data_IF_142334759381
#
_entry.id   IF_142334759381
#
_cell.length_a   1.000
_cell.length_b   1.000
_cell.length_c   1.000
_cell.angle_alpha   90.00
_cell.angle_beta   90.00
_cell.angle_gamma   90.00
#
_symmetry.space_group_name_H-M   'P 1'
#
loop_
_entity.id
_entity.type
_entity.pdbx_description
1 polymer ?
#
# COMPACT_ATOMS: atom_id res chain seq x y z
N UNK A 1 -5.87 -47.60 -7.25
CA UNK A 1 -6.31 -45.91 -7.00
C UNK A 1 -4.80 -45.63 -7.76
N UNK A 2 -5.03 -44.70 -9.19
CA UNK A 2 -3.98 -44.08 -9.55
C UNK A 2 -3.75 -42.85 -8.99
N UNK A 3 -3.04 -42.65 -8.29
CA UNK A 3 -2.38 -40.95 -7.83
C UNK A 3 -2.43 -40.45 -8.81
N UNK A 4 -2.90 -39.07 -9.07
CA UNK A 4 -2.97 -38.03 -10.23
C UNK A 4 -1.68 -37.46 -9.65
N UNK A 5 -0.57 -36.75 -10.07
CA UNK A 5 0.90 -36.13 -10.00
C UNK A 5 0.05 -35.01 -9.45
N UNK A 6 0.60 -34.33 -8.33
CA UNK A 6 0.65 -33.54 -7.70
C UNK A 6 0.98 -32.20 -8.79
N UNK A 7 -0.01 -31.43 -8.85
CA UNK A 7 0.75 -30.36 -9.57
C UNK A 7 1.79 -29.88 -9.01
N UNK A 8 3.22 -29.61 -9.55
CA UNK A 8 4.27 -28.73 -9.06
C UNK A 8 3.74 -27.58 -8.96
N UNK A 9 4.02 -26.69 -7.60
CA UNK A 9 3.81 -25.45 -7.24
C UNK A 9 5.16 -24.68 -8.29
N UNK A 10 4.26 -23.47 -9.24
CA UNK A 10 5.73 -22.97 -9.68
C UNK A 10 5.65 -21.19 -9.47
N UNK A 11 6.70 -20.57 -9.01
CA UNK A 11 6.65 -19.14 -8.31
C UNK A 11 6.89 -18.22 -9.77
N UNK A 12 5.66 -17.03 -9.06
CA UNK A 12 5.18 -16.08 -10.18
C UNK A 12 5.93 -14.68 -9.40
N UNK A 13 6.31 -13.92 -9.93
CA UNK A 13 6.87 -12.79 -9.79
C UNK A 13 5.30 -11.55 -9.97
N UNK A 14 4.13 -11.05 -9.49
CA UNK A 14 3.38 -10.06 -9.77
C UNK A 14 3.92 -9.09 -9.54
N UNK A 15 3.49 -7.62 -10.37
CA UNK A 15 3.56 -6.59 -9.90
C UNK A 15 2.13 -5.91 -9.53
N UNK A 16 2.35 -5.48 -8.29
CA UNK A 16 1.28 -5.10 -8.22
C UNK A 16 1.36 -3.54 -7.12
N UNK A 17 0.56 -2.71 -7.10
CA UNK A 17 0.05 -1.25 -7.05
C UNK A 17 -1.26 -0.56 -6.18
N UNK A 18 -0.93 -0.77 -4.90
CA UNK A 18 -1.98 -0.03 -4.15
C UNK A 18 -1.95 1.52 -4.37
N UNK A 19 -3.46 1.58 -4.64
CA UNK A 19 -3.97 3.05 -4.44
C UNK A 19 -4.84 3.50 -3.76
N UNK A 20 -4.34 4.57 -2.56
CA UNK A 20 -5.30 5.27 -1.95
C UNK A 20 -5.86 6.55 -2.46
N UNK A 21 -7.25 7.00 -2.23
CA UNK A 21 -8.15 7.99 -2.90
C UNK A 21 -8.47 8.28 -1.64
N UNK A 22 -9.19 9.56 -1.20
CA UNK A 22 -9.60 9.91 -0.12
C UNK A 22 -9.84 11.64 0.42
N UNK A 23 -10.71 11.77 0.81
CA UNK A 23 -11.28 13.81 1.19
C UNK A 23 -10.88 13.75 2.91
N UNK A 24 -10.56 14.46 3.22
CA UNK A 24 -10.32 15.52 4.57
C UNK A 24 -10.51 16.41 4.93
N UNK A 25 -11.27 17.51 5.56
CA UNK A 25 -11.20 18.63 5.88
C UNK A 25 -10.29 19.53 6.80
N UNK A 26 -9.52 20.37 6.31
CA UNK A 26 -8.60 21.21 7.05
C UNK A 26 -9.48 22.72 7.41
N UNK A 27 -9.17 22.78 9.00
CA UNK A 27 -9.71 23.88 9.37
C UNK A 27 -8.39 25.29 9.19
N UNK A 28 -9.09 25.98 8.75
CA UNK A 28 -7.49 26.66 8.30
C UNK A 28 -8.51 28.25 8.09
N UNK A 29 -7.64 29.66 8.24
CA UNK A 29 -7.96 31.31 8.01
C UNK A 29 -8.35 31.06 6.22
N UNK A 30 -6.87 30.37 5.41
CA UNK A 30 -7.46 30.85 4.22
C UNK A 30 -6.75 29.29 3.22
N UNK A 31 -6.77 29.39 2.03
CA UNK A 31 -6.42 28.28 0.93
C UNK A 31 -5.01 27.74 1.12
N UNK A 32 -4.14 28.93 1.02
CA UNK A 32 -2.88 29.16 1.69
C UNK A 32 -2.33 28.30 2.56
N UNK A 33 -2.67 28.97 4.17
CA UNK A 33 -3.10 27.93 5.11
C UNK A 33 -2.95 26.51 5.04
N UNK A 34 -4.20 26.22 4.29
CA UNK A 34 -4.52 24.91 4.37
C UNK A 34 -3.51 24.12 3.57
N UNK A 35 -3.42 24.67 2.12
CA UNK A 35 -2.13 24.24 1.68
C UNK A 35 -1.13 23.66 2.42
N UNK A 36 -0.73 24.80 3.38
CA UNK A 36 1.08 24.28 3.62
C UNK A 36 0.61 23.89 5.08
N UNK A 37 -0.81 23.32 5.94
CA UNK A 37 -1.35 22.53 6.80
C UNK A 37 -0.61 20.73 6.03
N UNK A 38 -1.19 20.73 4.93
CA UNK A 38 -1.30 19.57 4.51
C UNK A 38 0.55 19.11 3.94
N UNK A 39 0.92 20.17 3.29
CA UNK A 39 2.26 19.75 2.71
C UNK A 39 2.93 19.52 3.99
N UNK A 40 2.92 20.84 4.81
CA UNK A 40 3.88 19.95 6.15
C UNK A 40 3.56 18.91 7.13
N UNK A 41 2.37 18.99 7.33
CA UNK A 41 1.94 18.56 9.09
C UNK A 41 0.62 17.21 8.66
N UNK A 42 0.45 17.01 7.01
CA UNK A 42 -0.15 15.85 6.57
C UNK A 42 0.88 14.94 5.98
N UNK A 43 0.92 13.41 6.38
CA UNK A 43 1.29 12.51 5.87
C UNK A 43 0.95 11.24 5.63
N UNK A 44 1.06 10.38 4.62
CA UNK A 44 0.88 8.83 5.20
C UNK A 44 2.08 8.12 5.29
N UNK A 45 2.25 7.66 7.01
CA UNK A 45 3.32 6.53 6.80
C UNK A 45 2.66 5.45 6.56
N UNK A 46 2.83 4.69 5.65
CA UNK A 46 2.18 2.85 5.91
C UNK A 46 2.89 2.43 7.23
N UNK A 47 2.75 2.85 8.26
CA UNK A 47 3.45 2.36 9.61
C UNK A 47 3.03 1.12 9.75
N UNK A 48 2.15 -0.01 9.39
CA UNK A 48 1.85 -1.07 9.19
C UNK A 48 1.84 -1.89 7.95
N UNK A 49 2.21 -3.12 8.10
CA UNK A 49 1.84 -4.05 6.96
C UNK A 49 0.81 -3.99 5.50
N UNK A 50 1.24 -4.39 4.84
CA UNK A 50 0.19 -4.47 4.05
C UNK A 50 -0.32 -5.73 3.98
N UNK A 51 -1.87 -6.23 5.02
CA UNK A 51 -1.89 -7.80 5.28
C UNK A 51 -2.20 -8.64 4.28
N UNK A 52 -1.87 -9.70 4.13
CA UNK A 52 -2.60 -11.15 3.55
C UNK A 52 -2.81 -11.99 4.67
N UNK A 53 -3.92 -12.48 3.97
CA UNK A 53 -4.28 -13.89 4.86
C UNK A 53 -3.51 -15.06 4.68
N UNK A 54 -2.54 -15.32 3.30
CA UNK A 54 -1.83 -16.38 2.89
C UNK A 54 -0.35 -16.54 3.92
N UNK A 55 -0.04 -17.98 3.79
CA UNK A 55 0.96 -18.30 5.29
C UNK A 55 2.12 -17.53 3.99
N UNK A 56 3.68 -17.19 4.88
CA UNK A 56 4.43 -16.87 4.34
C UNK A 56 5.42 -17.63 3.45
N UNK A 57 4.68 -19.14 3.64
CA UNK A 57 5.83 -20.07 2.43
C UNK A 57 4.74 -19.88 1.11
N UNK A 58 3.99 -19.08 1.20
CA UNK A 58 3.37 -18.74 -0.18
C UNK A 58 3.87 -17.25 -0.98
N UNK A 59 4.31 -16.58 0.40
CA UNK A 59 4.64 -14.96 -0.51
C UNK A 59 5.38 -14.27 0.02
N UNK A 60 6.85 -15.50 -0.70
CA UNK A 60 7.81 -14.79 -0.52
C UNK A 60 8.12 -13.11 -1.44
N UNK A 61 9.01 -13.00 -1.03
CA UNK A 61 10.40 -10.95 -1.43
C UNK A 61 8.39 -10.24 -1.50
N UNK A 62 8.05 -9.84 -0.15
CA UNK A 62 6.97 -8.84 0.34
C UNK A 62 8.19 -7.59 0.44
N UNK A 63 7.90 -7.20 -0.77
CA UNK A 63 8.92 -5.36 -1.05
C UNK A 63 7.91 -4.79 -1.42
N UNK A 64 7.77 -3.13 -0.36
CA UNK A 64 6.67 -2.19 -0.80
C UNK A 64 7.64 -0.84 -0.34
N UNK A 65 7.40 0.27 -0.86
CA UNK A 65 7.66 1.41 -0.30
C UNK A 65 6.79 1.94 0.85
N UNK A 66 7.41 2.13 2.05
CA UNK A 66 6.90 2.76 3.55
C UNK A 66 6.22 3.97 2.90
N UNK A 67 6.87 4.65 2.09
CA UNK A 67 6.38 6.34 1.63
C UNK A 67 6.17 6.64 0.50
N UNK A 68 4.31 6.87 0.64
CA UNK A 68 4.01 7.00 -0.62
C UNK A 68 3.96 8.24 -1.42
N UNK A 69 3.76 8.54 -2.64
CA UNK A 69 3.51 10.00 -3.23
C UNK A 69 2.79 10.64 -2.96
N UNK A 70 2.77 11.81 -2.37
CA UNK A 70 1.72 13.14 -1.94
C UNK A 70 1.81 14.08 -2.70
N UNK A 71 0.07 13.46 -3.69
CA UNK A 71 -0.16 14.83 -4.29
C UNK A 71 -1.50 15.26 -3.96
N UNK A 72 -1.16 16.88 -3.93
CA UNK A 72 -2.25 17.77 -3.26
C UNK A 72 -2.98 18.52 -4.88
N UNK A 73 -3.65 18.51 -4.61
CA UNK A 73 -4.71 19.01 -5.82
C UNK A 73 -5.56 20.46 -5.14
#
# INVERSE_FOLDING_TARGET
>A
MKECPEKAKKEYKIKTKFVFEGYFTVKAYDKSQAREYVEKHCGLLLGGDIHTTLPDEIITDWIFNVHPKKIIR
#
